data_IF_969408808958
#
_entry.id   IF_969408808958
#
_cell.length_a   1.000
_cell.length_b   1.000
_cell.length_c   1.000
_cell.angle_alpha   90.00
_cell.angle_beta   90.00
_cell.angle_gamma   90.00
#
_symmetry.space_group_name_H-M   'P 1'
#
loop_
_entity.id
_entity.type
_entity.pdbx_description
1 polymer ?
#
# COMPACT_ATOMS: atom_id res chain seq x y z
N UNK A 1 47.28 12.40 -4.83
CA UNK A 1 47.07 12.02 -5.81
C UNK A 1 47.87 11.37 -6.71
N UNK A 2 47.92 10.16 -6.93
CA UNK A 2 48.55 9.40 -7.85
C UNK A 2 48.44 7.83 -7.62
N UNK A 3 48.13 6.89 -8.56
CA UNK A 3 47.49 5.46 -9.02
C UNK A 3 46.54 5.25 -7.58
N UNK A 4 45.20 5.34 -8.20
CA UNK A 4 44.44 4.50 -7.76
C UNK A 4 43.04 4.20 -8.68
N UNK A 5 43.43 5.16 -9.25
CA UNK A 5 42.20 5.50 -10.52
C UNK A 5 42.44 4.44 -11.84
N UNK A 6 43.63 3.79 -11.80
CA UNK A 6 43.70 2.49 -13.19
C UNK A 6 42.98 1.37 -12.67
N UNK A 7 43.01 0.68 -11.84
CA UNK A 7 42.47 -0.57 -11.44
C UNK A 7 41.70 -0.63 -11.69
N UNK A 8 40.56 0.06 -10.64
CA UNK A 8 38.79 0.52 -11.01
C UNK A 8 38.24 0.84 -12.05
N UNK A 9 39.23 1.67 -13.36
CA UNK A 9 38.36 1.96 -14.49
C UNK A 9 38.47 0.31 -15.28
N UNK A 10 39.90 -0.39 -14.83
CA UNK A 10 40.14 -1.43 -15.84
C UNK A 10 39.27 -2.74 -15.22
N UNK A 11 38.94 -2.77 -14.14
CA UNK A 11 38.31 -3.76 -13.42
C UNK A 11 36.26 -2.99 -14.12
N UNK A 12 36.42 -2.32 -14.64
CA UNK A 12 34.80 -1.99 -14.93
C UNK A 12 34.55 -2.89 -16.50
N UNK A 13 35.76 -2.95 -16.85
CA UNK A 13 35.73 -4.19 -18.49
C UNK A 13 35.45 -5.69 -18.29
N UNK A 14 35.79 -6.37 -16.95
CA UNK A 14 36.52 -7.87 -16.43
C UNK A 14 35.60 -7.76 -15.39
N UNK A 15 34.09 -8.88 -16.02
CA UNK A 15 32.99 -9.21 -14.79
C UNK A 15 33.74 -10.04 -14.17
N UNK A 16 34.25 -9.89 -12.82
CA UNK A 16 35.09 -10.47 -12.31
C UNK A 16 35.50 -9.40 -10.76
N UNK A 17 33.74 -10.05 -10.21
CA UNK A 17 33.27 -9.50 -8.87
C UNK A 17 34.13 -10.23 -7.81
N UNK A 18 35.10 -11.12 -7.85
CA UNK A 18 36.22 -11.92 -7.30
C UNK A 18 37.49 -11.21 -7.33
N UNK A 19 37.72 -10.62 -8.12
CA UNK A 19 39.02 -9.67 -7.90
C UNK A 19 38.95 -8.41 -7.41
N UNK A 20 37.98 -7.68 -7.26
CA UNK A 20 37.90 -6.63 -6.06
C UNK A 20 37.83 -7.02 -5.08
N UNK A 21 37.23 -8.41 -4.83
CA UNK A 21 37.18 -8.52 -3.07
C UNK A 21 37.99 -9.79 -2.44
N UNK A 22 38.38 -10.55 -3.59
CA UNK A 22 39.42 -11.72 -3.15
C UNK A 22 41.23 -11.06 -3.52
N UNK A 23 41.16 -10.39 -4.24
CA UNK A 23 42.84 -9.27 -4.95
C UNK A 23 42.88 -8.43 -4.50
N UNK A 24 41.66 -7.02 -4.59
CA UNK A 24 41.73 -5.70 -4.24
C UNK A 24 42.07 -5.48 -2.75
N UNK A 25 40.98 -6.39 -2.18
CA UNK A 25 40.41 -5.89 -0.49
C UNK A 25 41.77 -6.23 0.36
N UNK A 26 42.46 -7.39 0.56
CA UNK A 26 43.33 -7.87 1.04
C UNK A 26 44.47 -7.03 1.00
N UNK A 27 45.01 -6.38 -0.03
CA UNK A 27 46.45 -5.46 -0.94
C UNK A 27 45.60 -4.61 -0.55
N UNK A 28 44.78 -3.33 0.08
CA UNK A 28 44.50 -2.48 0.88
C UNK A 28 44.16 -2.51 1.96
N UNK A 29 43.80 -3.00 2.45
CA UNK A 29 43.50 -3.54 3.87
C UNK A 29 45.03 -2.85 4.86
N UNK A 30 46.14 -3.06 3.91
CA UNK A 30 47.02 -3.05 5.02
C UNK A 30 47.69 -1.22 5.10
N UNK A 31 46.85 -0.54 3.95
CA UNK A 31 47.12 1.00 4.36
C UNK A 31 45.71 1.78 4.12
N UNK A 32 45.58 2.43 5.23
CA UNK A 32 44.41 3.28 5.76
C UNK A 32 43.99 4.42 5.13
N UNK A 33 44.73 5.19 4.44
CA UNK A 33 44.41 5.89 3.36
C UNK A 33 43.73 5.54 2.00
N UNK A 34 44.32 4.06 1.45
CA UNK A 34 43.55 3.31 0.13
C UNK A 34 42.96 2.65 0.58
N UNK A 35 42.72 2.14 1.47
CA UNK A 35 41.35 1.39 1.92
C UNK A 35 40.51 2.81 2.01
N UNK A 36 40.38 3.87 2.94
CA UNK A 36 39.89 5.00 2.75
C UNK A 36 40.17 5.61 1.10
N UNK A 37 40.26 5.13 0.07
CA UNK A 37 40.13 6.04 -1.06
C UNK A 37 39.17 4.87 -2.31
N UNK A 38 39.76 3.53 -2.26
CA UNK A 38 39.05 2.54 -2.68
C UNK A 38 37.17 2.78 -1.88
N UNK A 39 36.65 2.53 -0.89
CA UNK A 39 35.55 2.61 -0.38
C UNK A 39 34.85 4.05 -0.61
N UNK A 40 35.55 5.15 -0.85
CA UNK A 40 34.80 5.60 -2.03
C UNK A 40 34.75 6.02 -3.44
N UNK A 41 35.12 5.01 -4.22
CA UNK A 41 35.54 4.77 -5.57
C UNK A 41 33.81 3.68 -5.59
N UNK A 42 33.99 2.75 -4.21
CA UNK A 42 32.72 1.70 -4.22
C UNK A 42 31.60 2.47 -4.65
N UNK A 43 31.05 3.72 -4.36
CA UNK A 43 29.61 4.24 -4.19
C UNK A 43 29.43 4.59 -5.85
N UNK A 44 30.47 5.43 -6.69
CA UNK A 44 29.97 5.52 -7.62
C UNK A 44 29.83 3.90 -8.58
N UNK A 45 30.59 3.44 -8.49
CA UNK A 45 30.54 1.59 -9.18
C UNK A 45 29.08 1.41 -8.86
N UNK A 46 28.63 1.24 -7.07
CA UNK A 46 27.06 0.77 -7.09
C UNK A 46 26.36 1.08 -7.95
N UNK A 47 26.25 2.85 -8.15
CA UNK A 47 25.60 3.58 -7.89
C UNK A 47 25.14 3.35 -10.06
N UNK A 48 26.50 3.49 -10.59
CA UNK A 48 26.48 2.73 -12.15
C UNK A 48 26.23 1.51 -12.18
N UNK A 49 25.26 0.50 -11.47
CA UNK A 49 24.97 -0.75 -11.19
C UNK A 49 25.75 -1.69 -12.06
N UNK A 50 27.11 -1.33 -11.39
CA UNK A 50 28.39 -2.52 -11.58
C UNK A 50 28.83 -3.36 -10.55
N UNK A 51 28.17 -3.02 -9.54
CA UNK A 51 28.54 -4.14 -8.36
C UNK A 51 27.11 -4.25 -7.83
N UNK A 52 26.94 -5.70 -8.46
CA UNK A 52 25.40 -5.90 -7.20
C UNK A 52 26.27 -6.70 -6.20
N UNK A 53 26.49 -7.57 -6.03
CA UNK A 53 27.34 -8.22 -5.18
C UNK A 53 28.48 -7.96 -4.57
N UNK A 54 28.10 -7.83 -3.15
CA UNK A 54 29.27 -6.97 -2.47
C UNK A 54 29.33 -7.93 -0.58
N UNK A 55 30.78 -8.32 -0.61
CA UNK A 55 30.76 -9.21 0.91
C UNK A 55 30.43 -8.45 2.18
N UNK A 56 29.75 -9.07 2.74
CA UNK A 56 29.17 -7.88 4.12
C UNK A 56 30.33 -7.85 4.83
N UNK A 57 31.48 -8.51 4.55
CA UNK A 57 33.11 -7.18 5.50
C UNK A 57 33.02 -6.31 5.04
N UNK A 58 33.09 -6.29 3.62
CA UNK A 58 33.02 -4.85 2.98
C UNK A 58 31.84 -3.82 3.02
N UNK A 59 31.29 -4.23 3.42
CA UNK A 59 29.99 -3.72 3.02
C UNK A 59 29.47 -2.68 4.80
N UNK A 60 30.50 -3.63 5.59
CA UNK A 60 30.25 -3.03 6.55
C UNK A 60 31.23 -1.96 6.67
N UNK A 61 32.77 -1.95 6.62
CA UNK A 61 33.58 -0.84 6.88
C UNK A 61 32.84 0.13 5.57
N UNK A 62 32.62 -0.24 4.22
CA UNK A 62 32.32 1.02 3.50
C UNK A 62 30.65 1.69 4.22
N UNK A 63 29.57 1.30 4.95
CA UNK A 63 28.86 1.90 6.06
C UNK A 63 30.10 3.11 6.89
N UNK A 64 30.63 2.17 7.76
CA UNK A 64 31.28 2.79 9.09
C UNK A 64 32.22 4.10 8.34
N UNK A 65 32.83 3.90 7.13
CA UNK A 65 33.38 5.28 6.64
C UNK A 65 32.07 6.04 6.01
N UNK A 66 30.98 6.03 5.29
CA UNK A 66 29.97 6.64 5.20
C UNK A 66 28.93 7.40 5.77
N UNK A 67 29.08 6.96 7.28
CA UNK A 67 28.74 7.23 8.51
C UNK A 67 29.67 8.34 9.10
N UNK A 68 30.67 7.51 9.09
CA UNK A 68 32.04 8.88 9.74
C UNK A 68 32.24 10.28 8.91
N UNK A 69 31.74 10.01 7.45
CA UNK A 69 31.78 11.33 6.53
C UNK A 69 30.32 12.17 6.83
N UNK A 70 29.39 11.65 7.31
CA UNK A 70 28.34 12.10 7.32
C UNK A 70 27.21 12.25 5.68
N UNK A 71 27.45 11.40 5.02
CA UNK A 71 27.56 11.24 3.76
C UNK A 71 26.04 10.08 3.63
N UNK A 72 25.39 9.73 4.06
CA UNK A 72 24.25 9.35 4.43
C UNK A 72 22.99 8.96 4.20
N UNK A 73 22.90 9.56 3.03
CA UNK A 73 21.97 9.83 1.62
C UNK A 73 22.65 8.89 0.98
N UNK A 74 24.25 9.19 0.31
CA UNK A 74 24.76 8.32 -0.14
C UNK A 74 25.06 6.60 0.36
N UNK A 75 25.50 6.47 1.11
CA UNK A 75 25.05 5.48 1.53
C UNK A 75 23.14 4.45 0.98
N UNK A 76 22.35 5.63 1.17
CA UNK A 76 21.24 4.94 0.93
C UNK A 76 20.73 4.70 -0.42
N UNK A 77 21.72 5.20 -1.70
CA UNK A 77 20.94 5.23 -2.76
C UNK A 77 22.20 4.06 -3.16
N UNK A 78 23.15 3.32 -2.42
CA UNK A 78 23.69 2.21 -2.54
C UNK A 78 23.18 1.31 -2.28
N UNK A 79 22.82 1.61 -0.77
CA UNK A 79 22.47 0.05 -0.64
C UNK A 79 21.08 -0.15 -0.96
N UNK A 80 20.23 0.29 -1.58
CA UNK A 80 19.34 -0.23 -2.76
C UNK A 80 19.51 -0.67 -3.77
N UNK A 81 20.78 -0.53 -4.32
CA UNK A 81 21.00 -1.37 -5.75
C UNK A 81 22.14 -2.66 -5.38
N UNK A 82 22.61 -2.90 -4.04
CA UNK A 82 23.36 -3.99 -3.63
C UNK A 82 22.22 -5.00 -2.78
N UNK A 83 22.22 -6.50 -3.82
CA UNK A 83 21.70 -7.74 -3.40
C UNK A 83 22.04 -7.87 -2.14
N UNK A 84 20.97 -7.38 -0.61
CA UNK A 84 21.25 -7.95 0.06
C UNK A 84 20.82 -9.64 1.06
N UNK A 85 20.52 -10.61 -0.14
CA UNK A 85 19.83 -11.49 0.25
C UNK A 85 20.96 -12.49 0.59
N UNK A 86 20.62 -12.79 1.74
CA UNK A 86 21.74 -14.22 2.89
C UNK A 86 22.66 -13.07 3.43
N UNK A 87 22.92 -11.94 3.46
CA UNK A 87 23.61 -11.14 4.66
C UNK A 87 22.87 -10.96 5.74
N UNK A 88 23.82 -10.80 6.93
CA UNK A 88 23.29 -10.13 8.13
C UNK A 88 23.14 -9.05 8.33
N UNK A 89 21.16 -8.44 8.81
CA UNK A 89 21.17 -7.62 8.24
C UNK A 89 21.06 -6.89 10.08
N UNK A 90 21.25 -7.31 10.74
CA UNK A 90 21.03 -6.25 12.16
C UNK A 90 22.14 -4.91 12.36
N UNK A 91 23.33 -5.44 12.60
CA UNK A 91 24.35 -3.90 12.47
C UNK A 91 23.73 -2.41 11.03
N UNK A 92 23.25 -3.44 9.87
CA UNK A 92 23.06 -2.28 8.67
C UNK A 92 21.85 -2.10 9.10
N UNK A 93 20.77 -2.60 9.89
CA UNK A 93 19.26 -1.83 10.49
C UNK A 93 19.55 -0.98 11.53
N UNK A 94 19.92 -1.49 12.60
CA UNK A 94 20.70 -0.70 13.58
C UNK A 94 20.99 0.79 12.82
N UNK A 95 21.97 0.92 11.83
CA UNK A 95 22.19 2.11 11.45
C UNK A 95 21.64 2.70 10.81
N UNK A 96 20.77 2.45 10.07
CA UNK A 96 19.90 2.91 9.22
C UNK A 96 18.73 3.22 9.81
N UNK A 97 18.23 2.74 11.09
CA UNK A 97 17.40 3.34 12.31
C UNK A 97 18.24 4.73 13.04
N UNK A 98 19.13 4.57 13.15
CA UNK A 98 19.66 5.20 14.09
C UNK A 98 19.65 7.12 13.23
N UNK A 99 19.63 6.53 11.62
CA UNK A 99 19.90 8.23 10.69
C UNK A 99 18.43 7.96 10.12
N UNK A 100 17.54 7.45 10.06
CA UNK A 100 16.34 7.34 9.29
C UNK A 100 15.78 7.10 8.25
N UNK A 101 17.29 6.47 7.62
CA UNK A 101 17.13 5.98 6.42
C UNK A 101 16.22 5.02 5.64
N UNK A 102 14.68 5.44 5.57
CA UNK A 102 13.82 4.25 5.40
C UNK A 102 13.41 4.03 4.31
N UNK A 103 14.47 4.29 3.08
CA UNK A 103 14.31 3.78 1.84
C UNK A 103 15.35 2.31 1.69
N UNK A 104 16.38 2.42 2.77
CA UNK A 104 16.76 1.78 2.91
C UNK A 104 16.61 0.59 3.75
N UNK A 105 16.04 0.72 4.82
CA UNK A 105 14.96 -0.07 6.15
C UNK A 105 13.84 -0.85 5.15
N UNK A 106 13.01 -0.40 3.96
CA UNK A 106 12.08 -0.54 3.49
C UNK A 106 12.60 -2.17 2.42
N UNK A 107 14.00 -1.53 1.68
CA UNK A 107 14.51 -2.32 0.97
C UNK A 107 15.04 -3.11 1.33
N UNK A 108 15.67 -3.09 2.56
CA UNK A 108 16.39 -4.51 3.53
C UNK A 108 14.98 -5.64 4.21
N UNK A 109 13.94 -5.01 4.57
CA UNK A 109 13.10 -5.84 5.10
C UNK A 109 12.28 -6.39 3.54
N UNK A 110 12.36 -5.57 2.73
CA UNK A 110 11.20 -6.50 1.22
C UNK A 110 12.33 -6.97 0.92
N UNK A 111 13.10 -7.23 0.53
CA UNK A 111 13.99 -8.25 0.02
C UNK A 111 14.93 -9.58 0.37
N UNK A 112 15.31 -8.83 1.86
CA UNK A 112 16.01 -9.38 3.06
C UNK A 112 15.23 -10.35 3.86
N UNK A 113 13.73 -9.95 4.25
CA UNK A 113 13.23 -10.28 5.50
C UNK A 113 12.32 -10.81 4.28
N UNK A 114 11.48 -10.69 3.88
CA UNK A 114 9.95 -11.02 3.24
C UNK A 114 9.21 -9.81 3.55
N UNK A 115 8.98 -8.92 4.51
CA UNK A 115 8.18 -8.45 5.18
C UNK A 115 8.24 -7.40 5.07
N UNK A 116 7.18 -6.96 4.34
CA UNK A 116 6.90 -5.07 4.43
C UNK A 116 6.02 -4.75 5.18
N UNK A 117 5.56 -5.57 6.52
CA UNK A 117 4.79 -4.80 7.33
C UNK A 117 5.78 -3.68 8.48
N UNK A 118 6.50 -4.75 9.22
CA UNK A 118 7.56 -3.95 9.87
C UNK A 118 7.77 -2.76 9.61
N UNK A 119 8.62 -2.46 8.34
CA UNK A 119 9.12 -0.81 8.65
C UNK A 119 7.62 0.07 7.67
N UNK A 120 6.33 -0.62 7.48
CA UNK A 120 5.44 0.07 7.00
C UNK A 120 4.89 0.30 8.63
N UNK A 121 4.42 -0.38 9.67
CA UNK A 121 4.35 0.17 11.14
C UNK A 121 5.38 0.98 11.82
N UNK A 122 6.10 1.49 11.45
CA UNK A 122 7.31 2.31 12.34
C UNK A 122 7.22 2.94 11.38
N UNK A 123 6.98 3.64 10.17
CA UNK A 123 6.55 4.70 9.40
C UNK A 123 5.47 5.23 9.94
N UNK A 124 3.96 4.44 10.02
CA UNK A 124 2.73 4.92 10.65
C UNK A 124 3.01 5.99 11.75
N UNK A 125 3.83 5.22 12.69
CA UNK A 125 4.31 5.43 14.36
C UNK A 125 4.79 6.27 14.23
N UNK A 126 5.67 6.85 13.46
CA UNK A 126 5.90 8.83 13.43
C UNK A 126 5.24 9.59 12.71
N UNK A 127 4.44 9.23 11.49
CA UNK A 127 3.61 9.92 11.42
C UNK A 127 2.41 10.33 12.38
N UNK A 128 2.39 9.38 12.81
CA UNK A 128 1.10 9.67 14.19
C UNK A 128 1.55 10.76 15.75
N UNK A 129 3.20 10.77 15.56
CA UNK A 129 3.36 11.20 16.27
C UNK A 129 4.00 12.77 15.86
N UNK A 130 4.07 13.03 14.31
CA UNK A 130 4.60 14.36 14.08
C UNK A 130 3.36 15.59 13.11
N UNK A 131 3.13 16.69 13.02
CA UNK A 131 2.02 16.90 13.13
C UNK A 131 2.49 17.75 11.95
N UNK A 132 3.05 18.38 11.88
CA UNK A 132 3.54 19.63 10.43
C UNK A 132 3.79 19.09 9.62
N UNK A 133 4.26 17.59 9.13
CA UNK A 133 4.38 17.28 7.46
C UNK A 133 3.71 15.92 7.57
N UNK A 134 2.85 15.37 8.73
CA UNK A 134 2.34 13.82 8.65
C UNK A 134 1.53 13.86 7.23
N UNK A 135 0.67 14.94 6.75
CA UNK A 135 -0.12 14.40 5.41
C UNK A 135 0.16 14.41 4.72
N UNK A 136 1.15 15.06 3.69
CA UNK A 136 1.80 14.88 2.77
C UNK A 136 3.09 13.35 2.52
N UNK A 137 3.33 13.26 4.00
CA UNK A 137 4.12 11.71 4.17
C UNK A 137 3.08 10.61 4.09
N UNK A 138 2.08 11.03 5.11
CA UNK A 138 0.82 9.68 5.10
C UNK A 138 0.81 9.49 3.78
N UNK A 139 -0.30 10.73 3.01
CA UNK A 139 -0.81 10.69 1.42
C UNK A 139 0.38 9.98 0.78
N UNK A 140 1.74 9.98 0.96
CA UNK A 140 2.78 8.56 0.18
C UNK A 140 2.53 7.66 0.30
N UNK A 141 2.43 7.26 1.99
CA UNK A 141 2.35 5.85 2.25
C UNK A 141 0.87 4.92 2.12
N UNK A 142 0.23 5.70 2.09
CA UNK A 142 -1.31 5.05 1.40
C UNK A 142 -0.79 5.08 -0.11
N UNK A 143 -0.38 5.53 -0.75
CA UNK A 143 -0.15 5.17 -2.60
C UNK A 143 0.85 4.28 -2.27
N UNK A 144 2.02 3.93 -1.31
CA UNK A 144 3.04 3.22 -1.87
C UNK A 144 2.60 1.77 -1.41
N UNK A 145 1.44 1.92 -0.46
CA UNK A 145 0.65 0.58 0.16
C UNK A 145 -0.31 0.39 -1.45
N UNK A 146 -0.62 1.34 -1.94
CA UNK A 146 -1.59 1.08 -2.76
C UNK A 146 -1.07 -0.10 -4.27
N UNK A 147 0.37 0.55 -4.69
CA UNK A 147 1.59 0.15 -5.52
C UNK A 147 1.49 -1.15 -5.05
N UNK A 148 1.90 -1.48 -3.29
CA UNK A 148 1.96 -3.14 -3.10
C UNK A 148 0.96 -4.07 -3.32
N UNK A 149 -0.25 -3.49 -2.94
CA UNK A 149 -1.78 -4.39 -2.71
C UNK A 149 -1.76 -4.48 -4.41
N UNK A 150 -0.92 -3.26 -5.57
CA UNK A 150 -1.70 -3.60 -6.88
C UNK A 150 -0.96 -4.13 -8.12
N UNK A 151 0.48 -4.44 -7.19
CA UNK A 151 1.79 -5.00 -8.16
C UNK A 151 1.70 -6.54 -8.55
N UNK A 152 1.66 -7.20 -9.38
CA UNK A 152 1.14 -8.56 -9.69
C UNK A 152 2.84 -9.19 -9.83
N UNK A 153 3.96 -8.64 -9.48
CA UNK A 153 5.16 -9.23 -9.29
C UNK A 153 4.93 -10.06 -8.04
N UNK A 154 4.63 -9.48 -6.91
CA UNK A 154 4.68 -9.81 -5.59
C UNK A 154 3.72 -10.19 -4.88
N UNK A 155 3.20 -11.44 -5.32
CA UNK A 155 1.58 -11.86 -4.17
C UNK A 155 1.42 -11.94 -2.75
N UNK A 156 3.08 -11.98 -2.68
CA UNK A 156 3.15 -12.42 -0.85
C UNK A 156 3.26 -11.14 0.01
N UNK A 157 3.08 -9.87 -0.61
CA UNK A 157 2.94 -8.59 -0.36
C UNK A 157 1.54 -8.29 -0.24
N UNK A 158 0.46 -8.60 -1.34
CA UNK A 158 -0.58 -8.55 -1.38
C UNK A 158 -1.09 -9.15 0.22
N UNK A 159 -0.47 -10.51 0.01
CA UNK A 159 -1.40 -10.92 1.27
C UNK A 159 -0.85 -10.81 2.78
N UNK A 160 0.36 -10.18 3.04
CA UNK A 160 0.99 -9.22 4.06
C UNK A 160 -0.17 -8.39 4.36
N UNK A 161 -0.29 -7.55 3.57
CA UNK A 161 -0.84 -6.43 3.42
C UNK A 161 -2.55 -6.53 3.87
N UNK A 162 -3.04 -7.26 3.34
CA UNK A 162 -4.42 -7.61 3.27
C UNK A 162 -4.48 -8.11 4.76
N UNK A 163 -4.20 -8.95 5.47
CA UNK A 163 -3.41 -9.41 6.64
C UNK A 163 -3.60 -8.33 7.78
N UNK A 164 -2.20 -7.33 7.45
CA UNK A 164 -2.20 -6.16 8.20
C UNK A 164 -3.13 -5.19 8.42
N UNK A 165 -4.03 -5.24 7.75
CA UNK A 165 -5.39 -4.20 7.64
C UNK A 165 -6.51 -4.08 8.13
N UNK A 166 -6.43 -6.20 8.26
CA UNK A 166 -7.11 -6.42 9.41
C UNK A 166 -6.86 -6.83 10.77
N UNK A 167 -5.60 -6.54 11.04
CA UNK A 167 -5.19 -7.04 12.21
C UNK A 167 -5.23 -5.92 13.45
N UNK A 168 -5.91 -6.74 14.40
CA UNK A 168 -6.52 -5.73 15.98
C UNK A 168 -5.02 -5.79 15.96
N UNK A 169 -4.61 -4.59 16.84
CA UNK A 169 -3.70 -4.42 17.70
C UNK A 169 -4.13 -4.51 19.31
N UNK A 170 -4.06 -6.18 19.86
CA UNK A 170 -4.37 -6.39 21.15
C UNK A 170 -3.36 -6.16 22.16
N UNK A 171 -3.42 -4.72 22.55
CA UNK A 171 -2.75 -4.02 23.92
C UNK A 171 -3.94 -4.27 24.94
N UNK A 172 -4.95 -5.20 25.56
CA UNK A 172 -5.41 -5.16 26.62
C UNK A 172 -6.48 -4.04 26.67
N UNK A 173 -6.49 -2.65 25.66
CA UNK A 173 -7.88 -1.46 25.53
C UNK A 173 -8.41 -1.88 24.83
N UNK A 174 -9.99 -1.98 24.73
CA UNK A 174 -10.75 -2.05 23.65
C UNK A 174 -10.80 -0.44 22.71
N UNK A 175 -10.75 0.81 23.47
CA UNK A 175 -10.18 1.88 22.49
C UNK A 175 -9.02 1.49 21.35
N UNK A 176 -8.14 0.59 21.52
CA UNK A 176 -6.78 0.71 20.08
C UNK A 176 -7.14 0.15 19.46
N UNK A 177 -8.43 -0.60 19.31
CA UNK A 177 -8.77 -1.73 17.99
C UNK A 177 -8.26 -1.22 16.39
N UNK A 178 -7.87 -1.57 15.59
CA UNK A 178 -6.93 -1.12 14.31
C UNK A 178 -6.57 0.33 14.12
N UNK A 179 -5.54 0.50 15.10
CA UNK A 179 -4.78 1.87 14.96
C UNK A 179 -4.24 1.84 13.67
N UNK A 180 -3.39 1.42 13.10
CA UNK A 180 -2.89 1.53 11.91
C UNK A 180 -3.47 1.68 10.58
N UNK A 181 -4.57 1.10 10.47
CA UNK A 181 -6.06 1.22 9.48
C UNK A 181 -6.33 2.75 9.84
N UNK A 182 -6.67 3.31 11.22
CA UNK A 182 -7.25 4.32 11.50
C UNK A 182 -6.20 5.46 11.30
N UNK A 183 -5.07 4.80 11.74
CA UNK A 183 -4.09 6.42 10.62
C UNK A 183 -4.05 6.23 9.39
N UNK A 184 -3.90 4.90 8.52
CA UNK A 184 -3.93 5.44 6.68
C UNK A 184 -5.67 6.28 6.09
N UNK A 185 -6.78 6.01 7.56
CA UNK A 185 -7.89 6.68 7.28
C UNK A 185 -7.77 7.93 7.27
N UNK A 186 -7.15 8.35 7.83
CA UNK A 186 -7.11 9.59 8.83
C UNK A 186 -6.54 10.43 7.23
N UNK A 187 -5.70 10.42 6.63
CA UNK A 187 -4.80 10.81 5.29
C UNK A 187 -6.49 11.08 4.15
N UNK A 188 -5.66 10.92 2.75
CA UNK A 188 -6.56 10.69 2.07
C UNK A 188 -7.58 9.55 2.04
N UNK A 189 -9.06 10.06 2.63
CA UNK A 189 -9.84 8.69 2.56
C UNK A 189 -10.31 8.34 1.24
N UNK A 190 -10.25 8.85 0.17
CA UNK A 190 -10.56 8.73 -0.97
C UNK A 190 -9.33 7.89 -1.91
N UNK A 191 -8.66 8.08 -1.86
CA UNK A 191 -7.44 7.84 -2.18
C UNK A 191 -7.39 6.37 -1.41
N UNK A 192 -7.32 6.33 -0.32
CA UNK A 192 -7.26 4.53 0.73
C UNK A 192 -8.52 3.88 -0.39
N UNK A 193 -9.99 4.74 -0.63
CA UNK A 193 -10.90 3.54 -0.76
C UNK A 193 -10.72 3.57 -2.29
N UNK A 194 -9.80 4.00 -3.24
CA UNK A 194 -9.94 3.44 -4.39
C UNK A 194 -8.45 2.55 -4.50
N UNK A 195 -7.47 2.54 -3.50
CA UNK A 195 -6.54 1.82 -3.42
C UNK A 195 -7.49 0.17 -3.16
N UNK A 196 -8.26 0.40 -2.26
CA UNK A 196 -9.14 -1.01 -1.93
C UNK A 196 -9.93 -1.37 -3.20
N UNK A 197 -10.43 -0.56 -3.75
CA UNK A 197 -11.30 -1.44 -5.12
C UNK A 197 -10.13 -1.93 -6.40
N UNK A 198 -8.83 -1.16 -6.37
CA UNK A 198 -8.42 -1.72 -7.02
C UNK A 198 -7.47 -3.44 -6.44
N UNK A 199 -7.36 -3.48 -5.21
CA UNK A 199 -7.02 -4.44 -4.17
C UNK A 199 -8.09 -5.38 -4.23
N UNK A 200 -9.26 -4.78 -4.14
CA UNK A 200 -10.59 -6.12 -4.15
C UNK A 200 -11.00 -6.35 -5.70
N UNK A 201 -10.58 -5.33 -6.46
CA UNK A 201 -10.86 -6.08 -8.12
C UNK A 201 -9.80 -7.17 -8.45
N UNK A 202 -8.28 -6.98 -8.03
CA UNK A 202 -7.23 -8.39 -8.03
C UNK A 202 -7.84 -9.22 -7.44
N UNK A 203 -8.98 -9.78 -6.49
CA UNK A 203 -9.55 -10.79 -6.06
C UNK A 203 -10.06 -11.55 -6.86
N UNK A 204 -10.76 -11.38 -7.53
CA UNK A 204 -11.90 -11.74 -8.57
C UNK A 204 -10.62 -12.53 -9.32
N UNK A 205 -9.52 -12.22 -9.75
CA UNK A 205 -8.61 -12.35 -10.80
C UNK A 205 -7.82 -13.86 -10.49
N UNK A 206 -8.06 -14.16 -9.30
CA UNK A 206 -7.35 -15.47 -8.52
C UNK A 206 -7.94 -17.02 -8.89
N UNK A 207 -7.23 -17.91 -9.37
CA UNK A 207 -8.44 -19.06 -9.98
C UNK A 207 -7.98 -20.02 -8.88
N UNK A 208 -7.12 -19.82 -7.93
CA UNK A 208 -6.68 -20.90 -6.62
C UNK A 208 -8.50 -20.78 -5.55
N UNK A 209 -9.10 -21.73 -5.66
CA UNK A 209 -10.61 -21.71 -4.80
C UNK A 209 -10.37 -21.39 -3.83
N UNK A 210 -9.45 -22.25 -2.78
CA UNK A 210 -8.93 -21.69 -1.24
C UNK A 210 -8.73 -20.52 -0.73
N UNK A 211 -7.62 -20.40 -1.52
CA UNK A 211 -7.18 -19.27 -1.52
C UNK A 211 -7.75 -17.94 -1.81
N UNK A 212 -9.08 -17.81 -2.95
CA UNK A 212 -10.13 -16.97 -3.17
C UNK A 212 -10.50 -16.95 -2.30
N UNK A 213 -11.18 -18.33 -1.54
CA UNK A 213 -12.42 -18.04 0.01
C UNK A 213 -11.88 -17.20 1.12
N UNK A 214 -10.53 -17.57 1.43
CA UNK A 214 -9.61 -16.74 2.55
C UNK A 214 -9.62 -15.12 2.20
N UNK A 215 -9.51 -15.15 1.05
CA UNK A 215 -9.20 -13.38 0.58
C UNK A 215 -10.23 -13.25 0.60
N UNK A 216 -11.52 -13.63 -0.20
CA UNK A 216 -13.17 -12.85 0.10
C UNK A 216 -13.17 -12.74 1.38
N UNK A 217 -13.25 -13.42 2.28
CA UNK A 217 -13.20 -13.42 3.80
C UNK A 217 -12.67 -12.00 4.59
N UNK A 218 -11.25 -12.20 4.29
CA UNK A 218 -10.59 -11.68 4.34
C UNK A 218 -10.63 -9.95 3.73
N UNK A 219 -11.37 -9.28 2.83
CA UNK A 219 -12.29 -8.16 2.25
C UNK A 219 -13.27 -8.17 2.95
N UNK A 220 -13.92 -9.33 3.44
CA UNK A 220 -15.79 -8.72 3.74
C UNK A 220 -14.61 -8.40 5.37
N UNK A 221 -14.62 -8.87 6.04
CA UNK A 221 -13.85 -8.65 7.12
C UNK A 221 -13.47 -7.17 7.27
N UNK A 222 -12.22 -6.76 6.07
CA UNK A 222 -11.84 -5.02 6.09
C UNK A 222 -12.96 -4.26 6.06
N UNK A 223 -13.87 -4.63 5.14
CA UNK A 223 -15.49 -3.86 4.84
C UNK A 223 -15.81 -3.60 6.20
N UNK A 224 -16.22 -4.70 7.02
CA UNK A 224 -16.85 -4.26 8.66
C UNK A 224 -16.30 -4.03 9.03
N UNK A 225 -14.68 -3.61 9.12
CA UNK A 225 -13.90 -3.21 9.63
C UNK A 225 -14.01 -1.35 9.74
N UNK A 226 -13.70 -1.25 8.41
CA UNK A 226 -13.95 0.65 7.73
C UNK A 226 -15.41 0.62 8.11
N UNK A 227 -16.44 -0.06 8.06
CA UNK A 227 -17.81 0.46 8.53
C UNK A 227 -17.44 0.88 9.82
N UNK A 228 -16.94 -0.18 10.73
CA UNK A 228 -16.96 0.02 12.22
C UNK A 228 -16.53 1.30 12.38
N UNK A 229 -15.25 1.53 11.75
CA UNK A 229 -14.61 3.04 12.30
C UNK A 229 -15.62 4.12 11.20
N UNK A 230 -15.89 4.04 10.58
CA UNK A 230 -17.03 5.10 9.94
C UNK A 230 -18.04 5.51 11.24
N UNK A 231 -18.70 4.70 11.52
CA UNK A 231 -19.68 4.83 12.49
C UNK A 231 -19.44 4.85 14.05
N UNK A 232 -18.31 4.20 14.13
CA UNK A 232 -17.90 4.53 15.36
C UNK A 232 -16.59 5.77 15.73
N UNK A 233 -16.77 6.45 14.51
CA UNK A 233 -15.28 7.39 14.92
C UNK A 233 -15.87 8.57 14.15
N UNK A 234 -16.48 9.79 15.00
CA UNK A 234 -16.95 11.09 14.48
C UNK A 234 -16.39 11.82 13.52
N UNK A 235 -15.36 11.69 13.19
CA UNK A 235 -14.50 12.28 12.40
C UNK A 235 -14.60 12.78 11.10
N UNK A 236 -15.77 11.66 10.20
CA UNK A 236 -15.60 11.34 8.88
C UNK A 236 -16.81 12.37 8.40
N UNK A 237 -16.44 12.99 7.24
CA UNK A 237 -17.92 14.19 6.68
C UNK A 237 -18.87 13.11 5.89
N UNK A 238 -19.71 14.36 5.55
CA UNK A 238 -20.58 13.49 5.24
C UNK A 238 -20.43 12.84 3.50
N UNK A 239 -19.27 13.53 3.16
CA UNK A 239 -18.51 13.91 1.54
C UNK A 239 -18.02 12.11 2.31
N UNK A 240 -17.17 11.44 2.62
CA UNK A 240 -16.22 10.43 3.11
C UNK A 240 -17.29 9.33 3.44
N UNK A 241 -18.25 9.33 3.92
CA UNK A 241 -19.80 8.60 3.96
C UNK A 241 -20.50 8.39 3.29
N UNK A 242 -20.03 9.46 1.83
CA UNK A 242 -20.53 8.95 0.06
C UNK A 242 -19.99 8.40 -0.31
N UNK A 243 -18.56 8.55 -0.16
CA UNK A 243 -17.24 7.98 -1.12
C UNK A 243 -17.41 6.26 -0.37
N UNK A 244 -17.75 6.46 0.53
CA UNK A 244 -17.66 5.02 0.85
C UNK A 244 -18.54 4.13 0.57
N UNK A 245 -20.24 4.47 0.91
CA UNK A 245 -21.09 3.64 0.15
C UNK A 245 -20.80 3.37 -1.49
N UNK A 246 -20.59 4.48 -2.10
CA UNK A 246 -20.49 4.55 -3.10
C UNK A 246 -19.66 3.13 -3.84
N UNK A 247 -18.14 2.96 -3.28
CA UNK A 247 -17.65 1.95 -3.22
C UNK A 247 -18.11 1.02 -2.60
N UNK A 248 -19.13 0.70 -1.92
CA UNK A 248 -19.49 -0.16 -0.96
C UNK A 248 -20.60 -1.03 -2.14
N UNK A 249 -21.52 -0.25 -2.69
CA UNK A 249 -22.35 -0.48 -3.64
C UNK A 249 -21.94 -1.09 -4.58
N UNK A 250 -20.74 -0.66 -5.26
CA UNK A 250 -19.57 -1.32 -6.45
C UNK A 250 -19.55 -2.80 -6.22
N UNK A 251 -19.03 -2.80 -5.09
CA UNK A 251 -17.69 -3.55 -4.52
C UNK A 251 -19.42 -5.03 -4.15
N UNK A 252 -20.62 -4.98 -4.03
CA UNK A 252 -21.85 -5.90 -3.98
C UNK A 252 -22.15 -6.13 -4.97
N UNK A 253 -21.94 -5.32 -6.20
CA UNK A 253 -22.34 -5.45 -7.26
C UNK A 253 -21.58 -6.15 -8.41
N UNK A 254 -20.35 -6.60 -7.69
CA UNK A 254 -19.37 -6.99 -8.60
C UNK A 254 -19.36 -8.56 -8.01
N UNK A 255 -19.54 -8.72 -6.66
CA UNK A 255 -19.66 -10.00 -5.69
C UNK A 255 -21.23 -10.10 -4.87
N UNK A 256 -21.89 -10.59 -5.66
CA UNK A 256 -23.21 -10.41 -5.36
C UNK A 256 -23.40 -11.61 -3.86
N UNK A 257 -22.68 -12.56 -4.23
CA UNK A 257 -22.93 -13.92 -3.47
C UNK A 257 -21.79 -13.51 -2.43
N UNK A 258 -20.90 -13.08 -2.30
CA UNK A 258 -19.68 -13.06 -1.32
C UNK A 258 -19.77 -11.98 -0.62
N UNK A 259 -20.63 -10.62 -0.31
CA UNK A 259 -21.11 -9.87 0.47
C UNK A 259 -21.84 -9.32 0.75
N UNK A 260 -22.53 -10.12 2.27
CA UNK A 260 -23.44 -10.31 2.58
C UNK A 260 -24.14 -9.15 3.31
N UNK A 261 -24.99 -8.47 3.04
CA UNK A 261 -25.28 -7.10 3.75
C UNK A 261 -26.51 -7.31 4.42
N UNK A 262 -27.13 -6.65 5.63
CA UNK A 262 -28.15 -6.61 6.28
C UNK A 262 -28.98 -5.88 5.60
N UNK A 263 -30.42 -5.70 5.82
CA UNK A 263 -31.29 -5.04 5.46
C UNK A 263 -31.31 -3.19 5.86
N UNK A 264 -30.88 -2.92 6.83
CA UNK A 264 -30.72 -2.07 7.58
C UNK A 264 -29.08 -1.07 6.70
N UNK A 265 -28.40 -1.93 6.20
CA UNK A 265 -27.20 -1.30 5.79
C UNK A 265 -27.38 -1.26 4.45
N UNK A 266 -28.29 -1.71 3.78
CA UNK A 266 -29.02 -1.79 2.09
C UNK A 266 -30.28 -0.46 2.36
N UNK A 267 -30.95 -0.39 3.58
CA UNK A 267 -31.31 0.71 3.51
C UNK A 267 -30.69 2.32 3.41
N UNK A 268 -29.52 1.90 4.10
CA UNK A 268 -28.61 3.05 4.59
C UNK A 268 -27.71 3.55 3.03
N UNK A 269 -27.73 2.71 2.60
CA UNK A 269 -26.94 2.64 1.13
C UNK A 269 -27.48 3.71 0.10
N UNK A 270 -29.16 2.97 -0.10
CA UNK A 270 -30.11 3.55 0.01
C UNK A 270 -30.34 5.46 -0.21
N UNK A 271 -30.57 5.19 0.96
CA UNK A 271 -30.80 7.11 1.56
C UNK A 271 -29.56 7.48 1.21
N UNK A 272 -28.15 7.09 1.33
CA UNK A 272 -26.95 7.95 0.71
C UNK A 272 -26.96 7.58 -0.74
N UNK A 273 -27.27 7.01 -1.22
CA UNK A 273 -27.29 7.37 -3.23
C UNK A 273 -28.36 7.60 -3.34
N UNK A 274 -29.25 8.01 -3.14
CA UNK A 274 -30.50 9.04 -3.26
C UNK A 274 -30.54 10.50 -2.61
N UNK A 275 -29.97 10.65 -1.49
CA UNK A 275 -29.64 11.77 -0.72
C UNK A 275 -29.49 12.81 -1.88
N UNK A 276 -30.11 14.50 -1.57
CA UNK A 276 -30.34 15.33 -2.64
C UNK A 276 -28.98 15.90 -3.03
N UNK A 277 -27.51 15.49 -1.62
CA UNK A 277 -26.68 16.47 -1.59
C UNK A 277 -25.74 16.29 -3.45
N UNK A 278 -25.83 17.13 -4.11
CA UNK A 278 -25.19 17.09 -5.05
C UNK A 278 -24.07 16.64 -5.33
N UNK A 279 -23.10 16.31 -4.63
CA UNK A 279 -21.63 15.86 -4.41
C UNK A 279 -21.84 13.92 -4.75
N UNK A 280 -20.92 14.44 -6.03
CA UNK A 280 -20.54 12.64 -6.72
C UNK A 280 -22.16 11.97 -7.15
N UNK A 281 -22.92 12.98 -7.09
CA UNK A 281 -24.52 12.66 -8.65
C UNK A 281 -24.37 11.23 -9.67
N UNK A 282 -23.02 11.45 -9.99
CA UNK A 282 -22.93 10.49 -11.51
C UNK A 282 -22.17 9.39 -10.80
N UNK A 283 -21.54 9.37 -9.70
CA UNK A 283 -20.76 8.21 -9.43
C UNK A 283 -22.19 7.79 -8.43
N UNK A 284 -22.85 8.01 -7.61
CA UNK A 284 -23.96 7.80 -7.00
C UNK A 284 -24.88 7.43 -7.49
N UNK A 285 -25.81 7.66 -8.97
CA UNK A 285 -26.40 7.50 -9.98
C UNK A 285 -25.57 5.63 -10.58
N UNK A 286 -24.61 5.82 -11.10
CA UNK A 286 -23.74 4.63 -11.14
C UNK A 286 -24.15 3.61 -10.75
N UNK A 287 -23.67 3.50 -9.28
CA UNK A 287 -23.53 2.76 -8.35
C UNK A 287 -24.86 2.22 -7.87
N UNK A 288 -25.86 3.10 -8.13
CA UNK A 288 -27.30 2.70 -7.72
C UNK A 288 -27.78 1.83 -8.96
N UNK A 289 -27.39 2.08 -9.69
CA UNK A 289 -27.87 0.86 -11.01
C UNK A 289 -27.16 -0.13 -11.25
N UNK A 290 -25.82 -0.39 -10.66
CA UNK A 290 -25.07 -1.62 -10.48
C UNK A 290 -25.61 -2.69 -9.58
N UNK A 291 -26.24 -2.15 -8.54
CA UNK A 291 -26.87 -2.88 -7.31
C UNK A 291 -28.03 -3.47 -7.66
N UNK A 292 -28.63 -2.34 -8.39
CA UNK A 292 -30.17 -3.02 -8.95
C UNK A 292 -30.04 -3.75 -10.28
N UNK A 293 -28.88 -3.92 -10.68
CA UNK A 293 -28.84 -4.80 -11.76
C UNK A 293 -28.13 -6.02 -11.41
N UNK A 294 -27.23 -6.05 -10.05
CA UNK A 294 -26.98 -7.20 -9.72
C UNK A 294 -28.21 -7.78 -8.82
N UNK A 295 -29.36 -7.72 -8.92
CA UNK A 295 -30.21 -8.06 -7.71
C UNK A 295 -29.93 -7.77 -6.64
N UNK A 296 -29.35 -7.31 -5.70
CA UNK A 296 -28.91 -6.62 -4.54
C UNK A 296 -30.11 -6.40 -3.56
N UNK A 297 -31.35 -5.88 -4.63
CA UNK A 297 -32.72 -4.80 -4.10
C UNK A 297 -33.45 -6.14 -4.36
N UNK A 298 -33.83 -7.08 -4.63
CA UNK A 298 -34.44 -7.89 -5.29
C UNK A 298 -35.96 -7.99 -4.15
N UNK A 299 -35.88 -8.01 -2.65
CA UNK A 299 -36.18 -8.15 -1.71
C UNK A 299 -36.85 -6.74 -1.17
N UNK A 300 -36.75 -5.63 -2.11
CA UNK A 300 -37.13 -4.35 -1.44
C UNK A 300 -38.08 -3.54 -2.57
N UNK A 301 -39.16 -2.70 -2.18
CA UNK A 301 -40.10 -2.17 -2.85
C UNK A 301 -39.70 -1.22 -4.27
N UNK A 302 -39.73 -1.61 -5.26
CA UNK A 302 -39.05 -0.71 -6.15
C UNK A 302 -40.03 0.37 -7.01
N UNK A 303 -41.32 0.26 -6.25
CA UNK A 303 -41.80 1.67 -6.42
C UNK A 303 -41.00 2.67 -5.58
N UNK A 304 -40.80 2.51 -4.16
CA UNK A 304 -40.63 3.37 -3.54
C UNK A 304 -39.14 3.97 -3.87
N UNK A 305 -38.61 3.22 -4.04
CA UNK A 305 -36.87 3.32 -5.13
C UNK A 305 -37.03 4.43 -6.18
N UNK A 306 -38.55 4.46 -7.26
CA UNK A 306 -38.67 4.94 -8.31
C UNK A 306 -38.82 6.26 -7.89
N UNK A 307 -39.59 6.51 -6.97
CA UNK A 307 -40.22 8.00 -6.46
C UNK A 307 -38.92 8.48 -6.10
N UNK A 308 -37.92 8.06 -5.61
CA UNK A 308 -36.92 8.75 -4.92
C UNK A 308 -36.07 8.81 -6.04
N UNK A 309 -35.81 7.86 -7.24
CA UNK A 309 -35.30 8.36 -8.32
C UNK A 309 -35.76 9.55 -8.87
N UNK A 310 -36.93 9.62 -9.44
CA UNK A 310 -37.80 10.42 -9.96
C UNK A 310 -37.45 11.96 -9.30
N UNK A 311 -37.31 12.27 -8.12
CA UNK A 311 -37.10 13.48 -7.51
C UNK A 311 -36.02 13.77 -7.67
N UNK A 312 -34.75 12.92 -7.82
CA UNK A 312 -33.19 13.26 -8.31
C UNK A 312 -33.03 13.36 -9.40
N UNK A 313 -34.07 13.47 -10.48
CA UNK A 313 -33.56 13.08 -11.86
C UNK A 313 -32.20 12.68 -12.65
N UNK A 314 -32.29 10.97 -12.04
CA UNK A 314 -31.67 10.22 -12.45
C UNK A 314 -32.32 9.21 -13.14
N UNK A 315 -32.44 10.02 -14.35
CA UNK A 315 -33.31 9.31 -16.00
C UNK A 315 -32.91 7.94 -15.88
N UNK A 316 -31.86 7.35 -15.96
CA UNK A 316 -31.26 5.97 -16.27
C UNK A 316 -31.28 5.26 -15.48
N UNK A 317 -31.87 5.22 -14.04
CA UNK A 317 -32.51 4.62 -13.17
C UNK A 317 -33.92 4.26 -13.29
N UNK A 318 -34.52 5.61 -13.80
CA UNK A 318 -36.11 5.25 -13.79
C UNK A 318 -36.19 4.80 -15.24
N UNK A 319 -35.72 4.57 -16.09
CA UNK A 319 -35.95 3.49 -17.47
C UNK A 319 -35.31 2.22 -17.30
N UNK A 320 -34.11 2.20 -16.29
CA UNK A 320 -33.98 0.73 -15.79
C UNK A 320 -35.04 -0.23 -15.43
N UNK A 321 -35.69 1.05 -14.25
CA UNK A 321 -36.56 0.19 -13.33
C UNK A 321 -38.35 -0.03 -14.31
N UNK A 322 -38.49 0.97 -15.17
CA UNK A 322 -39.55 0.98 -15.84
C UNK A 322 -39.47 -0.13 -17.13
N UNK A 323 -38.27 -0.56 -17.55
CA UNK A 323 -37.91 -1.60 -18.09
C UNK A 323 -38.19 -3.15 -17.65
N UNK A 324 -37.62 -2.88 -16.32
CA UNK A 324 -37.89 -4.61 -15.38
C UNK A 324 -39.24 -4.40 -14.67
N UNK A 325 -40.18 -3.34 -14.80
CA UNK A 325 -41.99 -3.37 -14.25
C UNK A 325 -42.35 -3.63 -15.60
N UNK A 326 -42.29 -3.75 -16.37
CA UNK A 326 -42.86 -3.61 -17.81
C UNK A 326 -43.95 -3.06 -17.80
N UNK A 327 -43.72 -1.53 -17.67
CA UNK A 327 -44.80 -0.64 -17.41
C UNK A 327 -44.20 0.68 -18.55
N UNK A 328 -45.06 0.14 -19.42
CA UNK A 328 -44.39 1.12 -21.06
C UNK A 328 -45.03 2.31 -21.05
N UNK A 329 -46.43 2.81 -20.37
CA UNK A 329 -47.15 3.36 -20.73
C UNK A 329 -47.08 4.64 -20.33
N UNK A 330 -46.00 5.47 -19.62
CA UNK A 330 -45.54 6.89 -19.53
C UNK A 330 -44.42 7.59 -20.06
N UNK A 331 -43.80 6.94 -21.54
CA UNK A 331 -42.98 7.92 -21.78
C UNK A 331 -44.03 9.04 -22.67
#
# INVERSE_FOLDING_TARGET
>A
KMVLEPPLNICSKIKTHDFIFDVCLPYVQNKIYSYNAFLECLAPLIINNKLTKIPYVSLRAFKDRLFLSNQHKLFESCLLKIDVKGMDHSDLLDSCWKYKLYDSIFYMFSLGLNDCITPLKILLLEIENSEKHAHEKGNKIVKNIGILLTDPQNPQYFKQIMKFLCEKYDSDDNKISWRYLKILIKFDFKVFVDILTLAFNRITQITNPVFLDNLKNTRNKLIHIVLQIIFGDRNFSAKDVSIFFIFLSRQVSMDSEGIKLNKIMLYQILECLTSDVQTNAFEKQQALLGLLSSGAFDQLNFDSISELCFKLKYNLICEFIYEKQCKYDIL
#
